data_IF_921322212844
#
_entry.id   IF_921322212844
#
_cell.length_a   1.000
_cell.length_b   1.000
_cell.length_c   1.000
_cell.angle_alpha   90.00
_cell.angle_beta   90.00
_cell.angle_gamma   90.00
#
_symmetry.space_group_name_H-M   'P 1'
#
loop_
_entity.id
_entity.type
_entity.pdbx_description
1 polymer ?
#
# COMPACT_ATOMS: atom_id res chain seq x y z
N UNK A 1 1.13 -46.39 -29.97
CA UNK A 1 0.89 -47.66 -29.29
C UNK A 1 0.32 -48.23 -27.80
N UNK A 2 -0.14 -48.79 -28.08
CA UNK A 2 -1.37 -49.65 -27.62
C UNK A 2 -1.16 -49.70 -25.62
N UNK A 3 -1.36 -49.51 -24.68
CA UNK A 3 -1.29 -49.55 -23.14
C UNK A 3 -0.67 -51.66 -23.18
N UNK A 4 -1.53 -52.34 -24.10
CA UNK A 4 -1.05 -53.65 -23.87
C UNK A 4 0.20 -53.84 -24.70
N UNK A 5 0.87 -53.49 -25.75
CA UNK A 5 2.23 -53.61 -25.95
C UNK A 5 3.25 -53.53 -24.90
N UNK A 6 3.18 -52.74 -23.99
CA UNK A 6 4.20 -52.31 -22.99
C UNK A 6 3.97 -52.99 -22.12
N UNK A 7 3.93 -54.49 -21.63
CA UNK A 7 3.93 -54.89 -20.59
C UNK A 7 4.32 -54.36 -19.15
N UNK A 8 5.06 -53.68 -18.81
CA UNK A 8 5.54 -52.53 -17.40
C UNK A 8 5.05 -51.43 -17.18
N UNK A 9 4.74 -50.89 -18.60
CA UNK A 9 3.32 -49.67 -18.70
C UNK A 9 2.23 -50.07 -17.94
N UNK A 10 1.60 -50.89 -18.54
CA UNK A 10 -0.09 -51.63 -17.96
C UNK A 10 0.24 -52.24 -16.47
N UNK A 11 1.42 -52.99 -16.61
CA UNK A 11 1.16 -53.33 -14.61
C UNK A 11 1.61 -52.07 -13.57
N UNK A 12 2.68 -51.19 -14.07
CA UNK A 12 2.33 -49.71 -13.37
C UNK A 12 1.54 -49.16 -13.40
N UNK A 13 0.72 -48.74 -14.33
CA UNK A 13 -0.66 -48.41 -14.42
C UNK A 13 -1.94 -49.17 -13.49
N UNK A 14 -1.47 -50.26 -13.95
CA UNK A 14 -2.49 -50.92 -13.05
C UNK A 14 -2.61 -50.72 -11.54
N UNK A 15 -1.07 -50.40 -10.72
CA UNK A 15 -0.79 -50.61 -9.47
C UNK A 15 -1.05 -49.30 -9.22
N UNK A 16 -0.99 -48.09 -9.50
CA UNK A 16 -1.38 -46.62 -9.33
C UNK A 16 -2.70 -46.54 -9.11
N UNK A 17 -3.24 -47.41 -10.45
CA UNK A 17 -5.33 -47.48 -9.99
C UNK A 17 -5.38 -48.10 -9.04
N UNK A 18 -5.21 -48.99 -8.88
CA UNK A 18 -6.01 -50.10 -7.75
C UNK A 18 -4.99 -49.33 -6.29
N UNK A 19 -4.30 -48.50 -6.47
CA UNK A 19 -3.70 -47.95 -5.12
C UNK A 19 -4.76 -46.39 -5.21
N UNK A 20 -5.66 -46.35 -6.01
CA UNK A 20 -6.70 -45.01 -5.31
C UNK A 20 -6.39 -43.97 -6.38
N UNK A 21 -5.05 -43.84 -7.10
CA UNK A 21 -4.61 -42.23 -7.95
C UNK A 21 -5.90 -42.32 -9.16
N UNK A 22 -6.22 -40.95 -9.14
CA UNK A 22 -7.11 -40.68 -10.34
C UNK A 22 -6.30 -40.73 -12.17
N UNK A 23 -7.15 -41.51 -12.56
CA UNK A 23 -6.47 -41.79 -14.08
C UNK A 23 -5.68 -40.34 -14.62
N UNK A 24 -6.53 -39.34 -14.44
CA UNK A 24 -5.92 -37.91 -14.83
C UNK A 24 -5.05 -37.95 -14.08
N UNK A 25 -4.52 -37.68 -12.86
CA UNK A 25 -3.49 -37.68 -12.01
C UNK A 25 -2.34 -38.78 -12.81
N UNK A 26 -2.96 -39.71 -13.10
CA UNK A 26 -1.74 -40.95 -13.49
C UNK A 26 -1.02 -40.64 -14.60
N UNK A 27 -2.29 -39.82 -15.68
CA UNK A 27 -1.51 -39.09 -16.87
C UNK A 27 -0.50 -38.09 -16.53
N UNK A 28 -0.40 -37.22 -15.59
CA UNK A 28 0.45 -36.19 -15.09
C UNK A 28 1.47 -36.81 -14.87
N UNK A 29 1.53 -38.32 -13.64
CA UNK A 29 2.68 -38.56 -13.72
C UNK A 29 3.56 -39.44 -14.45
N UNK A 30 2.96 -40.17 -15.75
CA UNK A 30 3.38 -40.39 -17.15
C UNK A 30 4.16 -39.37 -17.56
N UNK A 31 3.51 -38.10 -17.30
CA UNK A 31 4.22 -37.10 -18.33
C UNK A 31 5.23 -36.33 -17.54
N UNK A 32 5.20 -36.78 -16.15
CA UNK A 32 6.07 -35.85 -15.59
C UNK A 32 7.52 -37.18 -15.36
N UNK A 33 7.11 -38.43 -14.82
CA UNK A 33 8.36 -39.47 -14.75
C UNK A 33 8.04 -40.30 -14.78
N UNK A 34 8.30 -40.53 -16.40
CA UNK A 34 7.82 -41.56 -16.73
C UNK A 34 8.46 -43.18 -17.00
N UNK A 35 9.55 -43.06 -16.13
CA UNK A 35 10.52 -43.90 -15.79
C UNK A 35 9.78 -44.80 -14.66
N UNK A 36 9.07 -44.57 -14.25
CA UNK A 36 7.86 -44.60 -12.82
C UNK A 36 7.48 -45.78 -13.48
N UNK A 37 6.95 -45.96 -15.29
CA UNK A 37 5.82 -46.99 -15.46
C UNK A 37 7.01 -48.51 -16.17
N UNK A 38 8.38 -47.83 -16.23
CA UNK A 38 9.39 -48.82 -16.71
C UNK A 38 9.99 -49.38 -15.44
N UNK A 39 9.24 -49.63 -13.88
CA UNK A 39 10.02 -50.03 -13.29
C UNK A 39 9.86 -51.53 -13.47
N UNK A 40 10.36 -52.64 -12.68
CA UNK A 40 10.23 -54.01 -13.15
C UNK A 40 8.99 -54.16 -11.64
N UNK A 41 8.22 -55.40 -12.12
CA UNK A 41 7.15 -56.02 -11.14
C UNK A 41 7.40 -55.86 -9.35
N UNK A 42 6.45 -54.92 -9.16
CA UNK A 42 6.90 -54.67 -7.72
C UNK A 42 7.49 -53.61 -7.30
N UNK A 43 8.64 -53.20 -7.80
CA UNK A 43 9.56 -51.63 -7.60
C UNK A 43 7.96 -50.86 -6.82
N UNK A 44 7.28 -50.57 -7.54
CA UNK A 44 5.97 -49.21 -7.19
C UNK A 44 5.43 -49.67 -6.52
N UNK A 45 5.06 -50.77 -6.15
CA UNK A 45 3.87 -51.24 -5.27
C UNK A 45 5.08 -51.14 -3.88
N UNK A 46 6.50 -51.53 -3.75
CA UNK A 46 7.10 -51.90 -2.39
C UNK A 46 7.56 -49.65 -1.87
N UNK A 47 7.47 -49.05 -3.04
CA UNK A 47 8.38 -47.52 -3.15
C UNK A 47 6.56 -47.12 -2.22
N UNK A 48 5.59 -47.59 -2.85
CA UNK A 48 4.45 -46.72 -1.99
C UNK A 48 4.19 -47.32 -0.88
N UNK A 49 4.14 -48.43 -0.59
CA UNK A 49 4.33 -49.11 0.52
C UNK A 49 5.30 -48.52 1.45
N UNK A 50 6.76 -48.12 1.26
CA UNK A 50 7.73 -47.61 1.96
C UNK A 50 7.28 -46.06 2.50
N UNK A 51 6.32 -45.49 1.93
CA UNK A 51 5.38 -44.23 2.39
C UNK A 51 4.80 -44.36 3.44
N UNK A 52 4.02 -45.97 3.27
CA UNK A 52 2.50 -46.29 4.25
C UNK A 52 4.16 -46.47 5.87
N UNK A 53 4.96 -47.05 5.64
CA UNK A 53 5.79 -47.77 6.83
C UNK A 53 6.30 -46.40 7.49
N UNK A 54 6.38 -44.99 6.90
CA UNK A 54 6.62 -43.77 7.57
C UNK A 54 4.74 -43.08 8.57
N UNK A 55 4.25 -43.85 8.39
CA UNK A 55 2.78 -43.43 9.12
C UNK A 55 1.57 -43.09 8.50
N UNK A 56 2.17 -42.95 7.07
CA UNK A 56 0.96 -42.21 6.32
C UNK A 56 0.03 -43.28 5.65
N UNK A 57 -1.10 -42.91 6.12
CA UNK A 57 -2.46 -43.35 5.21
C UNK A 57 -2.58 -43.77 3.85
N UNK A 58 -3.12 -44.75 3.15
CA UNK A 58 -2.98 -44.95 1.82
C UNK A 58 -3.51 -43.74 0.73
N UNK A 59 -4.71 -43.60 1.34
CA UNK A 59 -5.34 -42.09 1.02
C UNK A 59 -4.34 -40.36 0.80
N UNK A 60 -3.63 -40.43 2.21
CA UNK A 60 -2.85 -39.76 1.90
C UNK A 60 -1.44 -39.32 1.31
N UNK A 61 -1.02 -41.26 0.85
CA UNK A 61 0.05 -41.54 0.28
C UNK A 61 -0.29 -41.28 -0.95
N UNK A 62 -1.42 -41.96 -1.87
CA UNK A 62 -2.34 -40.97 -2.94
C UNK A 62 -1.85 -40.11 -3.56
N UNK A 63 -2.60 -39.46 -2.60
CA UNK A 63 -2.91 -37.03 -2.89
C UNK A 63 -1.31 -36.85 -2.49
N UNK A 64 -0.21 -37.21 -1.86
CA UNK A 64 1.08 -36.75 -2.40
C UNK A 64 1.82 -37.45 -3.52
N UNK A 65 1.59 -38.83 -4.03
CA UNK A 65 1.76 -38.82 -5.24
C UNK A 65 1.35 -38.51 -6.30
N UNK A 66 0.10 -37.90 -6.26
CA UNK A 66 -0.51 -37.25 -7.46
C UNK A 66 -0.34 -36.12 -7.50
N UNK A 67 0.44 -35.13 -6.52
CA UNK A 67 0.88 -34.11 -6.15
C UNK A 67 2.60 -33.50 -6.29
N UNK A 68 3.14 -34.54 -5.67
CA UNK A 68 4.74 -34.61 -5.90
C UNK A 68 4.98 -35.71 -6.77
N UNK A 69 5.01 -36.19 -7.86
CA UNK A 69 5.06 -37.97 -8.53
C UNK A 69 6.64 -37.86 -8.80
N UNK A 70 7.15 -37.03 -8.71
CA UNK A 70 9.16 -36.87 -8.07
C UNK A 70 9.58 -37.88 -7.34
N UNK A 71 8.76 -37.92 -6.12
CA UNK A 71 8.97 -38.92 -5.24
C UNK A 71 8.90 -40.16 -5.48
N UNK A 72 8.05 -40.64 -6.35
CA UNK A 72 8.91 -41.95 -6.91
C UNK A 72 10.17 -42.51 -7.51
N UNK A 73 10.54 -41.56 -7.89
CA UNK A 73 11.98 -41.65 -8.47
C UNK A 73 13.14 -42.19 -7.63
N UNK A 74 14.18 -42.62 -7.68
CA UNK A 74 15.68 -42.74 -6.91
C UNK A 74 15.28 -43.64 -5.32
N UNK A 75 16.07 -42.96 -4.71
CA UNK A 75 15.90 -43.40 -3.28
C UNK A 75 14.79 -42.09 -2.54
N UNK A 76 14.35 -42.90 -1.27
CA UNK A 76 13.41 -42.46 -0.81
C UNK A 76 13.95 -40.37 -0.13
N UNK A 77 13.10 -39.50 -0.97
CA UNK A 77 13.30 -38.17 -0.57
C UNK A 77 13.60 -37.59 1.40
N UNK A 78 14.82 -37.47 1.16
CA UNK A 78 14.92 -36.71 2.51
C UNK A 78 14.39 -35.66 3.10
N UNK A 79 14.20 -34.97 1.98
CA UNK A 79 13.15 -33.67 2.14
C UNK A 79 12.19 -33.93 2.85
N UNK A 80 11.32 -34.24 2.02
CA UNK A 80 9.90 -34.61 2.41
C UNK A 80 10.09 -35.78 3.63
N UNK A 81 11.09 -36.60 3.74
CA UNK A 81 10.94 -37.23 5.35
C UNK A 81 11.24 -36.46 6.48
N UNK A 82 11.86 -35.24 6.31
CA UNK A 82 12.49 -34.16 7.17
C UNK A 82 10.78 -33.33 7.26
N UNK A 83 10.22 -33.18 6.40
CA UNK A 83 8.70 -32.33 6.29
C UNK A 83 8.10 -32.85 7.45
N UNK A 84 7.59 -34.56 7.50
CA UNK A 84 7.00 -35.23 7.97
C UNK A 84 7.33 -35.18 9.56
N UNK A 85 8.50 -35.23 9.57
CA UNK A 85 9.11 -35.21 11.35
C UNK A 85 9.26 -34.26 11.95
N UNK A 86 9.40 -32.86 11.00
CA UNK A 86 9.02 -31.99 11.51
C UNK A 86 7.73 -31.47 11.55
N UNK A 87 6.51 -31.98 10.86
CA UNK A 87 5.18 -31.61 11.13
C UNK A 87 4.65 -32.33 12.42
N UNK A 88 5.07 -33.71 12.66
CA UNK A 88 5.08 -34.32 13.65
C UNK A 88 5.95 -34.44 15.07
N UNK A 89 6.56 -33.13 14.86
CA UNK A 89 7.39 -32.59 16.12
C UNK A 89 6.65 -31.57 16.75
N UNK A 90 6.22 -30.86 15.78
CA UNK A 90 5.43 -29.40 15.52
C UNK A 90 3.63 -30.42 16.47
N UNK A 91 3.54 -31.93 16.48
CA UNK A 91 2.00 -31.69 17.42
C UNK A 91 0.81 -31.92 15.63
N UNK A 92 1.46 -31.75 14.31
CA UNK A 92 0.82 -32.13 13.07
C UNK A 92 0.61 -33.21 12.82
N UNK A 93 -0.65 -33.86 12.83
CA UNK A 93 -0.87 -35.27 12.64
C UNK A 93 -0.86 -35.69 10.88
N UNK A 94 -0.35 -36.64 10.19
CA UNK A 94 -0.08 -36.53 8.63
C UNK A 94 -1.55 -36.47 8.00
N UNK A 95 -2.61 -36.78 8.40
CA UNK A 95 -4.11 -36.67 8.36
C UNK A 95 -4.13 -35.09 7.36
N UNK A 96 -3.76 -34.45 8.30
CA UNK A 96 -3.42 -32.89 7.81
C UNK A 96 -3.19 -32.62 6.53
N UNK A 97 -2.05 -32.76 6.23
CA UNK A 97 -1.64 -32.90 4.84
C UNK A 97 -2.94 -33.15 3.48
N UNK A 98 -3.65 -34.67 4.23
CA UNK A 98 -4.47 -35.56 3.11
C UNK A 98 -5.80 -33.78 3.15
N UNK A 99 -5.91 -33.56 4.24
CA UNK A 99 -6.92 -32.41 4.23
C UNK A 99 -6.78 -31.19 3.98
N UNK A 100 -5.58 -30.62 3.53
CA UNK A 100 -5.06 -29.33 3.00
C UNK A 100 -4.28 -28.97 1.75
N UNK A 101 -3.89 -30.27 1.39
CA UNK A 101 -3.08 -30.15 -0.08
C UNK A 101 -4.56 -30.18 -0.85
N UNK A 102 -3.94 -30.11 -2.10
CA UNK A 102 -4.36 -30.18 -3.32
C UNK A 102 -3.94 -30.73 -4.07
N UNK A 103 -4.90 -31.97 -4.92
CA UNK A 103 -3.81 -32.35 -6.12
C UNK A 103 -3.93 -32.08 -7.68
N UNK A 104 -4.14 -30.66 -7.51
CA UNK A 104 -3.63 -30.06 -8.70
C UNK A 104 -2.47 -29.31 -8.66
N UNK A 105 -2.21 -29.17 -7.34
CA UNK A 105 -1.17 -28.35 -6.58
C UNK A 105 0.70 -29.46 -7.46
N UNK A 106 1.68 -28.78 -7.35
CA UNK A 106 2.72 -28.97 -7.12
C UNK A 106 3.58 -29.08 -5.85
N UNK A 107 3.90 -29.55 -5.08
CA UNK A 107 5.24 -29.27 -3.76
C UNK A 107 6.15 -29.38 -3.94
N UNK A 108 6.93 -28.58 -3.16
CA UNK A 108 8.31 -28.81 -3.70
C UNK A 108 8.64 -28.53 -1.60
N UNK A 109 8.98 -29.88 -1.40
CA UNK A 109 9.45 -30.45 -0.28
C UNK A 109 10.79 -29.56 0.34
N UNK A 110 11.68 -29.44 0.10
CA UNK A 110 12.97 -28.49 0.06
C UNK A 110 12.68 -27.20 0.66
N UNK A 111 11.85 -26.48 -0.22
CA UNK A 111 11.29 -25.17 0.17
C UNK A 111 10.28 -24.83 1.75
N UNK A 112 9.29 -26.06 1.60
CA UNK A 112 8.74 -26.28 2.72
C UNK A 112 9.45 -26.76 4.18
N UNK A 113 10.22 -27.18 3.76
CA UNK A 113 11.59 -28.02 5.42
C UNK A 113 12.34 -26.33 5.21
N UNK A 114 12.83 -25.47 4.37
CA UNK A 114 13.54 -24.53 4.55
C UNK A 114 12.55 -23.35 5.42
N UNK A 115 11.79 -23.51 5.16
CA UNK A 115 10.57 -22.61 5.43
C UNK A 115 10.52 -22.48 7.43
N UNK A 116 10.08 -24.28 7.06
CA UNK A 116 9.86 -24.95 8.64
C UNK A 116 10.98 -24.46 9.75
N UNK A 117 12.49 -24.85 8.89
CA UNK A 117 13.94 -24.30 9.64
C UNK A 117 14.16 -22.75 9.91
N UNK A 118 13.02 -21.90 8.80
CA UNK A 118 13.07 -20.43 9.15
C UNK A 118 12.41 -20.28 10.04
N UNK A 119 11.19 -20.30 10.33
CA UNK A 119 10.12 -20.14 11.48
C UNK A 119 10.99 -21.03 12.91
N UNK A 120 11.33 -21.95 12.73
CA UNK A 120 11.97 -22.31 14.09
C UNK A 120 13.01 -21.41 14.76
N UNK A 121 13.89 -20.66 13.57
CA UNK A 121 14.26 -19.59 13.58
C UNK A 121 14.28 -18.41 14.66
N UNK A 122 13.07 -18.23 14.53
CA UNK A 122 12.31 -16.78 15.15
C UNK A 122 11.97 -17.16 16.26
N UNK A 123 12.48 -18.37 17.43
CA UNK A 123 12.47 -17.90 18.90
C UNK A 123 10.98 -18.41 18.99
N UNK A 124 10.23 -19.04 18.12
CA UNK A 124 8.60 -20.00 17.67
C UNK A 124 8.71 -21.11 18.78
N UNK A 125 7.81 -21.76 19.88
CA UNK A 125 8.13 -23.33 20.14
C UNK A 125 7.50 -23.91 19.72
N UNK A 126 7.44 -25.26 19.89
CA UNK A 126 6.95 -26.28 19.01
C UNK A 126 5.50 -26.02 18.66
N UNK A 127 4.69 -25.82 19.80
CA UNK A 127 3.12 -25.68 20.00
C UNK A 127 3.38 -24.37 19.36
N UNK A 128 3.91 -23.34 19.70
CA UNK A 128 3.37 -22.19 18.78
C UNK A 128 3.59 -22.08 17.14
N UNK A 129 4.48 -22.98 16.78
CA UNK A 129 4.86 -23.00 15.09
C UNK A 129 3.95 -24.62 14.63
N UNK A 130 3.32 -25.09 15.82
CA UNK A 130 2.09 -25.90 15.43
C UNK A 130 0.84 -25.55 15.36
N UNK A 131 0.18 -24.70 16.25
CA UNK A 131 -0.56 -23.77 16.31
C UNK A 131 -0.93 -23.17 15.10
N UNK A 132 -0.09 -22.44 14.50
CA UNK A 132 0.26 -21.38 13.30
C UNK A 132 -0.37 -22.18 12.03
N UNK A 133 0.32 -23.78 11.88
CA UNK A 133 -0.06 -24.18 10.64
C UNK A 133 -1.16 -24.52 10.75
N UNK A 134 -1.63 -24.77 11.92
CA UNK A 134 -3.11 -25.42 12.02
C UNK A 134 -4.42 -24.25 11.71
N UNK A 135 -4.23 -23.16 12.25
CA UNK A 135 -4.76 -21.44 11.92
C UNK A 135 -4.34 -21.31 10.32
N UNK A 136 -3.41 -21.26 9.48
CA UNK A 136 -3.21 -21.19 8.56
C UNK A 136 -2.30 -22.16 7.93
N UNK A 137 -3.07 -23.11 7.13
CA UNK A 137 -2.65 -24.26 6.34
C UNK A 137 -1.28 -23.60 5.11
N UNK A 138 -2.08 -22.79 4.31
CA UNK A 138 -1.93 -21.70 3.64
C UNK A 138 -0.09 -21.15 3.43
N UNK A 139 0.53 -20.77 4.75
CA UNK A 139 1.77 -20.52 5.24
C UNK A 139 2.52 -21.47 4.29
N UNK A 140 2.27 -22.52 5.01
CA UNK A 140 3.22 -23.51 4.56
C UNK A 140 2.95 -24.39 3.28
N UNK A 141 1.87 -24.57 2.50
CA UNK A 141 1.38 -25.24 1.46
C UNK A 141 1.21 -24.38 0.12
N UNK A 142 0.67 -23.20 0.30
CA UNK A 142 0.42 -21.82 -0.55
C UNK A 142 2.08 -21.81 -0.96
N UNK A 143 2.39 -22.41 -2.58
CA UNK A 143 3.03 -22.51 -3.19
C UNK A 143 4.37 -23.01 -2.57
N UNK A 144 4.47 -24.07 -1.88
CA UNK A 144 5.30 -24.81 -0.80
C UNK A 144 5.92 -23.88 0.00
N UNK A 145 5.19 -22.34 0.37
CA UNK A 145 5.57 -21.76 1.60
C UNK A 145 6.88 -20.56 0.70
N UNK A 146 7.43 -20.68 -0.69
CA UNK A 146 7.75 -19.73 -1.59
C UNK A 146 7.73 -18.37 -1.36
N UNK A 147 6.51 -17.85 -1.16
CA UNK A 147 5.40 -16.72 -1.28
C UNK A 147 5.88 -16.39 0.46
N UNK A 148 5.54 -17.15 1.29
CA UNK A 148 5.67 -16.86 2.85
C UNK A 148 7.30 -16.25 2.69
N UNK A 149 8.30 -17.46 2.40
CA UNK A 149 9.54 -16.98 2.68
C UNK A 149 9.86 -15.46 2.08
N UNK A 150 9.42 -15.18 0.52
CA UNK A 150 9.80 -14.10 0.32
C UNK A 150 8.98 -12.82 0.78
N UNK A 151 7.85 -12.82 1.75
CA UNK A 151 7.32 -12.16 2.72
C UNK A 151 7.98 -11.66 3.76
N UNK A 152 8.50 -12.26 3.99
CA UNK A 152 9.93 -12.25 4.58
C UNK A 152 11.09 -11.78 5.05
N UNK A 153 11.15 -11.67 3.82
CA UNK A 153 12.37 -11.61 2.90
C UNK A 153 11.61 -9.74 2.70
N UNK A 154 10.80 -9.80 2.44
CA UNK A 154 10.56 -8.63 1.99
C UNK A 154 10.63 -7.42 3.00
N UNK A 155 9.80 -8.17 4.13
CA UNK A 155 9.65 -7.21 5.31
C UNK A 155 10.92 -7.07 6.31
N UNK A 156 12.07 -7.87 6.06
CA UNK A 156 13.31 -7.80 6.62
C UNK A 156 13.93 -6.81 5.82
N UNK A 157 13.73 -6.58 4.60
CA UNK A 157 14.56 -5.43 3.15
C UNK A 157 13.77 -4.20 3.69
N UNK A 158 12.80 -4.10 4.35
CA UNK A 158 12.03 -2.61 4.89
C UNK A 158 12.74 -2.53 6.19
N UNK A 159 13.81 -3.25 6.67
CA UNK A 159 13.74 -3.01 8.64
C UNK A 159 13.56 -3.53 9.75
N UNK A 160 12.64 -4.16 9.13
CA UNK A 160 11.74 -4.96 10.09
C UNK A 160 12.64 -6.09 10.94
N UNK A 161 12.79 -6.13 12.07
CA UNK A 161 13.31 -7.09 12.81
C UNK A 161 12.79 -8.60 12.60
N UNK A 162 13.59 -9.66 13.35
CA UNK A 162 12.93 -10.80 13.27
C UNK A 162 11.67 -11.19 14.42
N UNK A 163 11.89 -9.98 15.37
CA UNK A 163 11.14 -10.42 16.13
C UNK A 163 9.71 -9.57 15.87
N UNK A 164 9.78 -8.45 14.74
CA UNK A 164 8.92 -7.84 13.93
C UNK A 164 7.91 -8.88 13.35
N UNK A 165 8.90 -9.58 12.43
CA UNK A 165 8.39 -10.82 11.25
C UNK A 165 7.40 -11.87 11.80
N UNK A 166 8.11 -11.91 13.23
CA UNK A 166 7.17 -13.03 14.52
C UNK A 166 5.69 -12.72 14.75
N UNK A 167 6.10 -11.16 15.15
CA UNK A 167 4.59 -10.82 15.34
C UNK A 167 3.63 -10.96 14.25
N UNK A 168 4.14 -10.55 13.12
CA UNK A 168 3.27 -10.19 11.94
C UNK A 168 3.00 -11.64 11.24
N UNK A 169 3.68 -12.63 11.37
CA UNK A 169 3.30 -14.15 11.35
C UNK A 169 2.07 -14.88 12.44
N UNK A 170 2.63 -14.81 13.88
CA UNK A 170 1.39 -15.31 14.83
C UNK A 170 0.47 -14.32 14.65
N UNK A 171 0.40 -13.10 13.81
CA UNK A 171 -0.97 -12.26 13.97
C UNK A 171 -1.48 -12.65 12.28
N UNK A 172 -1.37 -13.36 11.48
CA UNK A 172 -1.36 -13.30 10.07
C UNK A 172 -2.95 -13.53 10.06
N UNK A 173 -3.57 -12.56 9.20
CA UNK A 173 -5.15 -12.13 8.78
C UNK A 173 -5.46 -13.81 7.99
N UNK A 174 -6.78 -13.90 8.31
CA UNK A 174 -7.19 -14.71 7.64
C UNK A 174 -7.76 -14.80 5.93
N UNK A 175 -6.43 -14.73 5.66
CA UNK A 175 -6.32 -14.56 4.04
C UNK A 175 -5.37 -15.16 3.40
N UNK A 176 -5.34 -15.41 2.37
CA UNK A 176 -4.31 -16.26 1.39
C UNK A 176 -2.82 -15.81 1.46
N UNK A 177 -2.32 -16.28 2.03
CA UNK A 177 -0.61 -15.69 1.76
C UNK A 177 -0.28 -15.06 0.25
N UNK A 178 -0.78 -15.58 -0.87
CA UNK A 178 -0.69 -14.73 -1.81
C UNK A 178 -1.05 -13.87 -2.19
N UNK A 179 -2.73 -13.64 -1.66
CA UNK A 179 -3.56 -13.09 -1.34
C UNK A 179 -2.82 -11.56 -0.85
N UNK A 180 -2.40 -11.58 0.75
CA UNK A 180 -1.67 -10.78 1.28
C UNK A 180 -0.67 -10.09 0.54
N UNK A 181 0.01 -10.79 0.48
CA UNK A 181 1.61 -10.72 -0.20
C UNK A 181 0.98 -9.54 -2.17
N UNK A 182 0.16 -10.34 -2.30
CA UNK A 182 0.05 -9.29 -3.58
C UNK A 182 -0.70 -8.01 -3.17
N UNK A 183 -1.42 -7.87 -2.39
CA UNK A 183 -2.12 -6.37 -1.68
C UNK A 183 -1.61 -5.86 -1.01
N UNK A 184 0.11 -5.88 -0.44
CA UNK A 184 1.18 -5.44 0.46
C UNK A 184 2.26 -5.07 -0.87
N UNK A 185 2.28 -5.43 -1.69
CA UNK A 185 2.75 -4.97 -3.20
C UNK A 185 2.04 -3.75 -3.81
N UNK A 186 0.50 -4.26 -4.33
CA UNK A 186 -0.30 -3.27 -5.04
C UNK A 186 0.05 -1.64 -3.88
N UNK A 187 -0.16 -2.22 -2.51
CA UNK A 187 -0.13 -1.12 -1.63
C UNK A 187 1.39 -0.25 -1.91
N UNK A 188 2.46 -0.96 -1.92
CA UNK A 188 3.57 -0.60 -2.37
C UNK A 188 3.56 0.21 -2.99
N UNK A 189 3.00 -0.09 -4.31
CA UNK A 189 2.73 0.80 -5.59
C UNK A 189 2.36 1.83 -5.61
N UNK A 190 1.06 1.91 -4.70
CA UNK A 190 0.06 2.99 -4.37
C UNK A 190 1.04 3.95 -4.00
N UNK A 191 1.67 4.02 -2.91
CA UNK A 191 2.77 4.69 -2.15
C UNK A 191 3.84 5.19 -2.78
N UNK A 192 4.47 4.91 -3.98
CA UNK A 192 5.55 4.79 -4.83
C UNK A 192 4.47 6.05 -5.73
N UNK A 193 3.09 5.57 -6.39
CA UNK A 193 2.18 6.51 -7.72
C UNK A 193 2.05 7.60 -6.82
N UNK A 194 1.87 8.22 -5.42
CA UNK A 194 1.24 9.49 -4.94
C UNK A 194 3.04 10.25 -4.24
N UNK A 195 4.33 9.51 -4.84
CA UNK A 195 5.38 9.75 -4.28
C UNK A 195 5.38 10.20 -3.34
N UNK A 196 5.61 9.54 -2.19
CA UNK A 196 5.91 8.70 -0.94
C UNK A 196 7.32 8.68 -0.96
N UNK A 197 8.05 9.43 0.13
CA UNK A 197 9.31 9.18 0.15
C UNK A 197 9.81 7.49 0.69
N UNK A 198 10.73 7.03 0.28
CA UNK A 198 11.28 5.37 0.32
C UNK A 198 11.60 5.22 1.46
N UNK A 199 12.22 6.43 2.85
CA UNK A 199 12.36 6.27 4.30
C UNK A 199 10.55 6.06 4.89
N UNK A 200 10.03 7.36 4.05
CA UNK A 200 8.66 7.01 4.64
C UNK A 200 7.43 5.79 4.20
N UNK A 201 7.73 5.54 3.30
CA UNK A 201 7.57 3.56 2.77
C UNK A 201 8.15 2.66 3.44
N UNK A 202 9.26 2.86 3.93
CA UNK A 202 9.75 2.21 5.17
C UNK A 202 9.11 2.28 6.29
N UNK A 203 8.77 3.19 6.92
CA UNK A 203 8.54 3.27 8.08
C UNK A 203 6.81 2.69 8.01
N UNK A 204 6.10 2.71 7.44
CA UNK A 204 4.73 2.50 6.92
C UNK A 204 4.88 0.92 6.77
N UNK A 205 5.37 0.15 5.57
CA UNK A 205 5.93 -0.86 5.44
C UNK A 205 5.79 -1.74 6.77
N UNK A 206 7.18 -1.63 7.72
CA UNK A 206 7.25 -2.33 9.06
C UNK A 206 6.23 -2.21 10.23
N UNK A 207 5.42 -0.88 9.95
CA UNK A 207 4.67 -0.68 11.43
C UNK A 207 3.73 -1.13 10.89
N UNK A 208 2.89 -1.09 9.39
CA UNK A 208 1.16 -1.68 9.52
C UNK A 208 1.48 -2.75 8.35
N UNK A 209 2.15 -4.01 8.17
CA UNK A 209 2.12 -4.87 7.58
C UNK A 209 0.92 -5.54 7.01
N UNK A 210 0.08 -5.62 8.62
CA UNK A 210 -1.35 -6.11 8.19
C UNK A 210 -2.85 -5.61 7.60
N UNK A 211 -2.04 -4.36 7.34
CA UNK A 211 -2.93 -2.89 6.87
C UNK A 211 -2.48 -3.02 5.40
N UNK A 212 -1.34 -2.83 5.05
CA UNK A 212 -1.24 -3.11 3.71
C UNK A 212 -1.44 -4.52 3.01
N UNK A 213 -1.03 -5.59 3.55
CA UNK A 213 -1.93 -7.15 3.01
C UNK A 213 -2.81 -7.26 2.73
N UNK A 214 -3.83 -6.55 4.11
CA UNK A 214 -5.17 -6.64 4.01
C UNK A 214 -6.29 -5.65 2.91
N UNK A 215 -5.55 -4.85 2.12
CA UNK A 215 -6.22 -3.90 1.48
C UNK A 215 -5.50 -4.50 0.13
N UNK A 216 -7.00 -3.99 -0.43
CA UNK A 216 -6.61 -3.27 -1.91
C UNK A 216 -7.35 -2.20 -2.30
N UNK A 217 -6.43 -1.22 -2.49
CA UNK A 217 -6.62 0.51 -2.68
C UNK A 217 -7.19 0.55 -3.82
N UNK A 218 -8.11 1.65 -4.28
CA UNK A 218 -8.63 1.76 -5.81
C UNK A 218 -7.24 2.48 -6.47
N UNK A 219 -7.19 2.44 -7.97
CA UNK A 219 -5.89 3.44 -8.12
C UNK A 219 -6.03 4.91 -7.91
N UNK A 220 -5.19 5.31 -7.98
CA UNK A 220 -4.80 6.54 -7.13
C UNK A 220 -5.36 7.72 -8.22
N UNK A 221 -5.81 7.40 -9.50
CA UNK A 221 -6.57 8.77 -9.97
C UNK A 221 -7.94 8.33 -10.02
N UNK A 222 -8.38 7.30 -9.57
CA UNK A 222 -9.84 7.28 -9.15
C UNK A 222 -9.99 7.93 -7.75
N UNK A 223 -8.77 7.89 -6.88
CA UNK A 223 -9.20 8.84 -5.47
C UNK A 223 -9.00 9.62 -5.67
N UNK A 224 -7.86 10.57 -6.54
CA UNK A 224 -7.85 11.38 -6.97
C UNK A 224 -8.91 12.28 -7.50
N UNK A 225 -9.89 12.19 -8.17
CA UNK A 225 -10.88 12.86 -8.84
C UNK A 225 -11.75 12.45 -7.85
N UNK A 226 -12.57 11.52 -7.16
CA UNK A 226 -13.27 11.06 -6.18
C UNK A 226 -12.94 11.83 -5.03
N UNK A 227 -11.93 12.42 -4.57
CA UNK A 227 -11.54 12.92 -3.05
C UNK A 227 -11.63 14.36 -3.91
N UNK A 228 -11.45 14.68 -4.85
CA UNK A 228 -10.77 16.05 -5.61
C UNK A 228 -9.29 16.69 -5.19
N UNK A 229 -8.62 16.01 -4.76
CA UNK A 229 -7.68 16.32 -3.89
C UNK A 229 -6.19 16.12 -5.02
N UNK A 230 -5.34 16.52 -4.58
CA UNK A 230 -3.92 16.27 -5.64
C UNK A 230 -2.90 15.35 -5.00
N UNK A 231 -1.61 14.51 -5.51
CA UNK A 231 -1.12 13.37 -5.13
C UNK A 231 -0.33 13.91 -3.78
N UNK A 232 0.24 15.34 -3.09
CA UNK A 232 0.34 16.01 -2.53
C UNK A 232 -0.27 15.85 -0.91
N UNK A 233 -1.36 15.76 -1.23
CA UNK A 233 -2.58 15.64 -0.32
C UNK A 233 -2.45 14.51 0.08
N UNK A 234 -3.16 13.48 -0.76
CA UNK A 234 -3.48 12.41 -0.35
C UNK A 234 -2.31 11.36 0.32
N UNK A 235 -0.78 11.85 -0.18
CA UNK A 235 0.17 11.72 0.39
C UNK A 235 0.54 11.90 1.54
N UNK A 236 -0.11 13.08 2.28
CA UNK A 236 0.14 13.33 3.70
C UNK A 236 -0.87 12.91 4.22
N UNK A 237 -2.41 13.00 3.47
CA UNK A 237 -3.40 11.74 4.19
C UNK A 237 -2.70 10.22 4.53
N UNK A 238 -2.23 9.22 3.62
CA UNK A 238 -1.78 8.58 4.42
C UNK A 238 -0.49 8.63 5.54
N UNK A 239 0.43 9.72 5.54
CA UNK A 239 1.59 9.61 6.47
C UNK A 239 0.70 10.09 7.87
N UNK A 240 -0.50 11.09 7.86
CA UNK A 240 -0.90 11.28 9.12
C UNK A 240 -1.74 9.96 9.64
N UNK A 241 -2.54 9.07 8.66
CA UNK A 241 -2.86 8.03 9.05
C UNK A 241 -2.74 6.78 8.06
N UNK A 242 -1.84 5.85 7.83
CA UNK A 242 -2.16 4.60 7.20
C UNK A 242 -3.27 3.86 7.16
N UNK A 243 -3.63 3.79 8.14
CA UNK A 243 -5.40 2.99 8.52
C UNK A 243 -6.39 3.45 7.22
N UNK A 244 -6.03 4.94 6.94
CA UNK A 244 -7.04 5.24 5.65
C UNK A 244 -7.38 4.74 4.45
N UNK A 245 -5.96 3.52 4.28
CA UNK A 245 -6.12 3.24 3.10
C UNK A 245 -7.46 2.14 2.93
N UNK A 246 -7.86 1.23 4.24
CA UNK A 246 -9.05 0.36 4.41
C UNK A 246 -10.15 1.36 4.15
N UNK A 247 -10.49 2.80 4.05
CA UNK A 247 -11.40 3.57 3.29
C UNK A 247 -11.41 3.68 1.77
N UNK A 248 -10.64 2.92 1.80
CA UNK A 248 -10.37 3.40 0.13
C UNK A 248 -10.15 2.57 -0.84
N UNK A 249 -10.63 1.09 -0.12
CA UNK A 249 -10.69 -0.19 -0.79
C UNK A 249 -11.40 -0.63 -2.09
N UNK A 250 -11.49 -1.18 -2.91
CA UNK A 250 -12.43 -1.55 -4.25
C UNK A 250 -13.81 -1.72 -3.65
N UNK A 251 -14.95 -1.50 -4.07
CA UNK A 251 -16.24 -1.59 -2.94
C UNK A 251 -16.69 -0.85 -2.53
N UNK A 252 -15.69 -0.36 -1.69
CA UNK A 252 -16.15 0.72 -0.68
C UNK A 252 -16.22 2.13 -1.63
N UNK A 253 -17.34 3.14 -0.93
CA UNK A 253 -17.77 4.53 -1.36
C UNK A 253 -16.73 5.30 -0.67
N UNK A 254 -16.32 6.53 -1.43
CA UNK A 254 -15.40 7.24 -1.17
C UNK A 254 -15.91 8.53 -1.35
N UNK A 255 -16.46 9.76 -0.18
CA UNK A 255 -16.96 10.96 -0.60
C UNK A 255 -15.81 11.61 -0.66
N UNK A 256 -16.55 13.00 -0.96
CA UNK A 256 -15.48 13.90 -1.73
C UNK A 256 -14.93 14.40 -0.20
N UNK A 257 -13.85 15.19 -0.15
CA UNK A 257 -13.21 15.75 1.03
C UNK A 257 -13.85 16.80 1.19
N UNK A 258 -14.32 17.69 2.23
CA UNK A 258 -15.20 18.80 2.88
C UNK A 258 -13.42 19.63 3.01
N UNK A 259 -13.12 20.30 1.43
CA UNK A 259 -12.15 21.56 1.54
C UNK A 259 -13.18 22.67 2.12
N UNK A 260 -12.41 23.35 2.94
CA UNK A 260 -13.49 24.93 2.76
C UNK A 260 -12.82 25.61 1.83
N UNK A 261 -14.22 25.89 0.83
CA UNK A 261 -14.06 25.90 -0.56
C UNK A 261 -13.79 27.12 -0.76
N UNK A 262 -12.35 27.26 -1.96
CA UNK A 262 -11.51 27.97 -2.06
C UNK A 262 -11.65 29.74 -1.72
N UNK A 263 -12.78 29.87 -1.99
CA UNK A 263 -13.62 31.20 -1.60
C UNK A 263 -13.45 31.61 -0.15
N UNK A 264 -14.01 30.71 1.05
CA UNK A 264 -13.65 30.85 2.17
C UNK A 264 -12.26 31.11 3.03
N UNK A 265 -11.20 30.39 2.08
CA UNK A 265 -9.68 30.56 2.58
C UNK A 265 -9.14 31.98 1.81
N UNK A 266 -9.65 32.48 0.75
CA UNK A 266 -9.38 33.51 0.11
C UNK A 266 -9.84 34.37 1.00
N UNK A 267 -11.41 34.63 1.22
CA UNK A 267 -12.50 35.55 2.62
C UNK A 267 -11.11 35.70 4.29
N UNK A 268 -10.79 34.47 4.35
CA UNK A 268 -10.49 34.06 5.39
C UNK A 268 -8.87 35.11 5.46
N UNK A 269 -8.12 35.25 4.75
CA UNK A 269 -6.83 35.52 4.70
C UNK A 269 -6.93 36.99 4.27
N UNK A 270 -7.80 37.38 3.63
CA UNK A 270 -8.50 38.84 3.44
C UNK A 270 -8.95 39.56 4.58
N UNK A 271 -9.65 38.42 5.20
CA UNK A 271 -10.59 39.22 6.55
C UNK A 271 -9.49 39.66 7.22
N UNK A 272 -8.18 38.59 7.85
CA UNK A 272 -7.08 38.91 8.66
C UNK A 272 -6.34 40.06 8.71
N UNK A 273 -6.04 39.83 7.12
CA UNK A 273 -5.20 41.30 6.70
C UNK A 273 -6.14 42.42 6.95
N UNK A 274 -7.22 42.93 6.62
CA UNK A 274 -8.01 43.92 7.22
C UNK A 274 -8.37 44.04 8.74
N UNK A 275 -8.05 42.69 9.28
CA UNK A 275 -8.27 43.15 10.98
C UNK A 275 -6.92 43.64 11.26
N UNK A 276 -5.72 43.29 10.96
CA UNK A 276 -4.72 43.84 10.86
C UNK A 276 -4.44 45.45 11.11
N UNK A 277 -5.28 46.00 10.28
CA UNK A 277 -4.99 47.40 9.78
C UNK A 277 -6.06 47.92 10.80
N UNK A 278 -6.85 47.45 11.38
CA UNK A 278 -7.90 47.80 12.39
C UNK A 278 -9.61 48.13 12.07
N UNK A 279 -9.61 47.06 11.06
CA UNK A 279 -11.00 47.01 10.59
C UNK A 279 -11.86 45.97 12.09
N UNK A 280 -13.06 46.56 12.51
CA UNK A 280 -13.89 45.47 13.22
C UNK A 280 -14.73 44.30 12.17
N UNK A 281 -14.19 43.16 13.17
CA UNK A 281 -14.80 42.13 12.26
C UNK A 281 -16.49 42.15 12.19
N UNK A 282 -17.34 41.76 11.08
CA UNK A 282 -18.29 41.89 10.68
C UNK A 282 -19.26 43.39 10.54
N UNK A 283 -18.14 44.77 10.78
CA UNK A 283 -18.76 45.57 10.83
C UNK A 283 -19.24 46.37 8.81
N UNK A 284 -20.19 47.11 9.31
CA UNK A 284 -20.42 47.63 7.59
C UNK A 284 -18.91 48.09 7.14
N UNK A 285 -18.05 48.72 7.61
CA UNK A 285 -17.01 49.35 7.16
C UNK A 285 -16.19 48.26 5.92
N UNK A 286 -15.95 46.59 7.32
CA UNK A 286 -15.16 45.58 6.98
C UNK A 286 -15.88 45.21 5.84
N UNK A 287 -17.48 45.11 5.82
CA UNK A 287 -18.23 44.59 4.83
C UNK A 287 -17.84 45.36 3.21
N UNK A 288 -18.27 46.47 3.35
CA UNK A 288 -18.02 47.22 2.21
C UNK A 288 -16.33 47.26 1.62
N UNK A 289 -14.99 47.60 2.49
CA UNK A 289 -13.57 47.06 2.29
C UNK A 289 -13.78 45.42 1.45
N UNK A 290 -14.19 44.78 2.10
CA UNK A 290 -14.21 43.27 1.61
C UNK A 290 -14.77 42.59 0.06
N UNK A 291 -15.64 43.74 -0.13
CA UNK A 291 -16.46 43.80 -1.26
C UNK A 291 -15.47 44.65 -2.79
N UNK A 292 -14.71 45.98 -2.15
CA UNK A 292 -13.94 46.74 -3.35
C UNK A 292 -12.69 45.86 -3.18
N UNK A 293 -12.30 45.35 -2.26
CA UNK A 293 -10.61 44.94 -2.72
C UNK A 293 -10.28 43.74 -3.38
N UNK A 294 -9.55 43.85 -4.33
CA UNK A 294 -9.12 42.97 -5.26
C UNK A 294 -7.66 41.60 -4.71
N UNK A 295 -7.62 40.91 -4.32
CA UNK A 295 -6.28 40.05 -4.41
C UNK A 295 -6.34 39.03 -3.41
N UNK A 296 -5.55 38.43 -3.13
CA UNK A 296 -5.03 37.30 -1.74
C UNK A 296 -4.31 38.57 -0.62
N UNK A 297 -4.44 37.35 0.43
CA UNK A 297 -3.93 38.62 1.56
C UNK A 297 -2.54 38.79 1.53
N UNK A 298 -1.51 38.29 0.75
CA UNK A 298 -0.20 38.64 0.31
C UNK A 298 0.09 39.28 -0.29
N UNK A 299 -0.73 39.10 -1.44
CA UNK A 299 -0.74 40.32 -2.54
C UNK A 299 -0.71 41.55 -2.05
N UNK A 300 -1.77 41.69 -1.08
CA UNK A 300 -2.48 42.89 -0.33
C UNK A 300 -1.79 43.24 0.70
N UNK A 301 -1.21 42.17 1.42
CA UNK A 301 0.04 43.23 1.96
C UNK A 301 1.73 43.62 1.07
N UNK A 302 1.84 43.02 0.10
CA UNK A 302 3.02 43.37 -0.68
C UNK A 302 2.50 45.38 -1.20
N UNK A 303 1.28 44.91 -1.55
CA UNK A 303 0.63 46.38 -2.03
C UNK A 303 1.07 47.54 -1.01
N UNK A 304 0.32 47.76 0.40
CA UNK A 304 0.42 47.94 1.43
C UNK A 304 2.13 48.58 1.51
N UNK A 305 2.96 47.18 1.86
CA UNK A 305 4.16 47.93 2.02
C UNK A 305 4.58 48.20 0.78
N UNK A 306 4.27 48.54 0.07
CA UNK A 306 5.28 49.68 -1.07
C UNK A 306 4.64 50.87 -0.79
N UNK A 307 3.44 51.27 -0.59
CA UNK A 307 3.15 52.98 0.09
C UNK A 307 4.00 52.90 1.23
N UNK A 308 4.35 52.33 1.89
CA UNK A 308 5.04 52.21 3.34
C UNK A 308 6.52 52.69 2.32
N UNK A 309 7.41 51.81 1.64
CA UNK A 309 8.62 52.23 1.24
C UNK A 309 8.75 53.64 0.31
N UNK A 310 7.23 53.66 -0.07
CA UNK A 310 7.66 55.45 -1.34
C UNK A 310 7.51 56.53 0.31
N UNK A 311 7.67 56.35 1.37
CA UNK A 311 7.67 57.35 2.41
C UNK A 311 6.59 57.63 3.20
N UNK A 312 5.43 56.69 3.35
CA UNK A 312 4.13 57.16 3.85
C UNK A 312 4.16 56.49 5.18
N UNK A 313 3.89 57.12 6.43
CA UNK A 313 4.10 56.07 7.74
C UNK A 313 3.07 54.95 7.55
N UNK A 314 3.07 54.18 8.21
CA UNK A 314 2.32 52.79 8.81
C UNK A 314 0.35 53.41 8.88
N UNK A 315 0.57 54.22 9.61
CA UNK A 315 -0.58 55.00 10.39
C UNK A 315 -1.45 55.61 8.76
N UNK A 316 -0.68 56.42 8.47
CA UNK A 316 -0.86 56.83 7.21
C UNK A 316 -1.54 56.23 6.20
N UNK A 317 -0.68 54.81 5.82
CA UNK A 317 -1.22 54.34 4.66
C UNK A 317 -2.45 53.47 5.66
N UNK A 318 -2.67 53.74 6.49
CA UNK A 318 -3.89 52.56 7.06
C UNK A 318 -5.08 53.42 7.37
N UNK A 319 -5.13 54.80 6.95
CA UNK A 319 -5.96 56.02 7.08
C UNK A 319 -6.77 56.06 5.83
N UNK A 320 -5.24 55.89 4.62
CA UNK A 320 -5.68 55.64 3.67
C UNK A 320 -6.36 54.94 2.63
N UNK A 321 -5.92 53.55 3.19
CA UNK A 321 -6.60 51.87 2.87
C UNK A 321 -8.28 52.17 3.67
N UNK A 322 -8.47 52.57 4.95
CA UNK A 322 -9.92 52.22 5.50
C UNK A 322 -10.79 53.52 4.93
N UNK A 323 -10.05 54.90 4.12
CA UNK A 323 -10.99 56.06 3.30
C UNK A 323 -11.49 55.62 1.81
N UNK A 324 -10.69 54.40 1.58
CA UNK A 324 -10.45 54.47 -0.06
C UNK A 324 -9.80 53.07 0.23
N UNK A 325 -10.21 51.76 0.01
CA UNK A 325 -9.64 50.32 -0.35
C UNK A 325 -9.37 49.94 -1.59
N UNK A 326 -9.51 50.53 -2.53
CA UNK A 326 -9.49 50.69 -3.57
C UNK A 326 -7.73 50.60 -4.26
N UNK A 327 -7.64 51.32 -3.56
CA UNK A 327 -5.68 51.69 -3.20
C UNK A 327 -4.76 50.53 -3.85
N UNK A 328 -5.55 49.69 -2.96
CA UNK A 328 -4.54 47.93 -3.00
C UNK A 328 -5.07 47.08 -4.49
N UNK A 329 -5.93 47.81 -5.28
CA UNK A 329 -6.47 46.85 -6.63
C UNK A 329 -5.14 46.92 -7.80
N UNK A 330 -4.23 47.58 -7.60
CA UNK A 330 -3.36 48.07 -8.59
C UNK A 330 -1.70 46.98 -8.62
N UNK A 331 -0.95 46.89 -9.44
CA UNK A 331 -0.03 45.95 -9.16
C UNK A 331 0.85 46.90 -8.36
N UNK A 332 1.84 46.77 -7.49
CA UNK A 332 2.89 47.30 -6.79
C UNK A 332 3.88 48.06 -7.81
N UNK A 333 4.36 47.60 -8.97
CA UNK A 333 4.48 48.83 -10.07
C UNK A 333 4.13 49.99 -10.18
N UNK A 334 2.43 49.70 -10.57
CA UNK A 334 1.72 50.61 -11.39
C UNK A 334 1.19 52.32 -9.71
N UNK A 335 1.30 51.37 -8.61
CA UNK A 335 1.10 52.37 -7.22
C UNK A 335 2.61 53.08 -7.35
N UNK A 336 3.99 52.55 -7.49
CA UNK A 336 5.23 53.17 -7.54
C UNK A 336 5.24 54.12 -8.58
N UNK A 337 5.27 53.64 -9.74
CA UNK A 337 4.48 54.78 -10.41
C UNK A 337 3.87 56.15 -10.34
N UNK A 338 2.49 55.52 -10.48
CA UNK A 338 1.58 57.20 -10.11
C UNK A 338 1.93 57.89 -9.32
N UNK A 339 2.12 57.17 -7.89
CA UNK A 339 2.63 58.14 -6.81
C UNK A 339 3.88 58.89 -6.79
N UNK A 340 4.78 58.24 -7.85
CA UNK A 340 5.94 58.95 -7.96
C UNK A 340 6.12 60.01 -8.89
N UNK A 341 5.06 59.48 -10.21
CA UNK A 341 4.82 60.91 -11.11
C UNK A 341 3.51 61.91 -9.82
N UNK A 342 2.93 61.55 -8.96
CA UNK A 342 2.07 62.13 -8.40
C UNK A 342 3.06 63.45 -7.99
N UNK A 343 3.88 62.78 -6.65
CA UNK A 343 4.56 63.65 -5.85
C UNK A 343 5.61 64.25 -6.56
N UNK A 344 6.50 63.88 -7.81
CA UNK A 344 8.20 64.66 -8.18
C UNK A 344 7.52 65.34 -9.52
N UNK A 345 6.71 64.59 -10.74
CA UNK A 345 6.17 65.20 -11.78
C UNK A 345 5.20 66.30 -11.65
N UNK A 346 3.96 65.95 -11.07
CA UNK A 346 2.81 67.18 -10.85
C UNK A 346 3.33 67.67 -9.77
N UNK A 347 4.20 67.82 -8.56
CA UNK A 347 4.38 68.62 -7.41
C UNK A 347 3.43 68.80 -6.40
N UNK A 348 2.30 67.89 -6.49
CA UNK A 348 1.70 67.80 -5.66
C UNK A 348 1.70 67.71 -3.98
N UNK A 349 1.51 67.86 -2.73
CA UNK A 349 1.98 67.65 -1.51
C UNK A 349 1.28 66.36 -1.54
N UNK A 350 2.44 65.66 -0.65
CA UNK A 350 1.87 63.88 -0.08
C UNK A 350 0.27 63.95 1.11
N UNK A 351 0.31 65.58 2.00
CA UNK A 351 -0.90 65.11 2.18
C UNK A 351 -2.33 65.19 1.29
N UNK A 352 -2.02 65.63 0.18
CA UNK A 352 -3.23 65.42 -0.29
C UNK A 352 -4.13 64.31 -0.62
N UNK A 353 -2.94 63.57 -1.01
CA UNK A 353 -3.09 61.91 -0.60
C UNK A 353 -3.64 61.16 0.02
N UNK A 354 -3.65 61.61 1.48
CA UNK A 354 -4.12 61.58 2.72
C UNK A 354 -5.40 61.66 2.98
N UNK A 355 -5.99 63.05 2.67
CA UNK A 355 -7.23 63.02 2.78
C UNK A 355 -7.86 62.66 0.88
N UNK A 356 -7.30 62.72 0.06
CA UNK A 356 -7.97 62.16 -0.57
C UNK A 356 -7.32 60.98 -1.65
N UNK A 357 -6.94 60.13 -0.79
CA UNK A 357 -6.05 58.59 -1.62
C UNK A 357 -6.56 57.97 -3.25
N UNK A 358 -7.93 58.68 -3.46
CA UNK A 358 -8.71 58.30 -4.79
C UNK A 358 -7.85 58.68 -5.79
N UNK A 359 -6.95 60.12 -5.47
CA UNK A 359 -6.76 60.77 -6.59
C UNK A 359 -5.49 60.13 -7.90
N UNK A 360 -4.74 59.25 -6.69
CA UNK A 360 -3.71 58.50 -7.67
C UNK A 360 -4.04 57.48 -8.82
N UNK A 361 -5.74 57.02 -8.31
CA UNK A 361 -6.31 55.94 -9.06
C UNK A 361 -6.66 56.83 -10.50
N UNK A 362 -7.66 58.20 -10.26
CA UNK A 362 -7.87 58.98 -11.74
C UNK A 362 -7.10 59.58 -11.98
N UNK A 363 -6.02 60.41 -12.01
CA UNK A 363 -5.27 60.61 -12.77
C UNK A 363 -4.38 60.30 -13.90
N UNK A 364 -4.50 59.01 -14.21
CA UNK A 364 -3.54 57.98 -15.07
C UNK A 364 -4.28 57.17 -15.66
N UNK A 365 -5.95 57.18 -15.58
CA UNK A 365 -6.87 56.69 -16.73
C UNK A 365 -6.61 56.96 -18.07
N UNK A 366 -5.54 57.03 -18.70
CA UNK A 366 -5.45 57.45 -20.06
C UNK A 366 -5.28 55.94 -20.42
#
# INVERSE_FOLDING_TARGET
MFLNDDQLLLENYNVLCNYGIARNRIGKIYKEEREVFRYECGVLRSKLRSFQNLGLKQSTVAKIIASSPHLLRGNVDQEFVGVLAKLKKVGIEYDWLEEHMSEEDSYNWKNMLDLIFLLSGMDLSDEQLGELFRQHPDLLLECSGCITSCLFGWLLKFGSTLGDVRTAILQFPQISVVKFTNNLFNCYKFLLEINMDAQEIGRIVRSYPTVLGSCEPKKVDSLLSTLNCGKNRLCQMVKDDPCILKKWVLGVRVDRLEEPKRVLRVRMMKTQFLLSLGFVEKSKEMEKAIKVVRGKGLELQERFDSLVNIGFSREQVIQMVKVSPQILNQSKDVIETKIGSFIKELGFPVSDLLTHPNLYLIIFRG
#
